data_IF_137736420186
#
_entry.id   IF_137736420186
#
_cell.length_a   1.000
_cell.length_b   1.000
_cell.length_c   1.000
_cell.angle_alpha   90.00
_cell.angle_beta   90.00
_cell.angle_gamma   90.00
#
_symmetry.space_group_name_H-M   'P 1'
#
loop_
_entity.id
_entity.type
_entity.pdbx_description
1 polymer ?
#
# COMPACT_ATOMS: atom_id res chain seq x y z
N UNK A 1 11.29 31.41 -9.95
CA UNK A 1 11.44 31.57 -8.48
C UNK A 1 10.01 33.12 -8.36
N UNK A 2 9.29 32.80 -7.22
CA UNK A 2 8.49 33.28 -6.87
C UNK A 2 8.71 33.84 -5.42
N UNK A 3 7.52 35.21 -6.41
CA UNK A 3 7.67 36.81 -5.38
C UNK A 3 6.36 36.68 -4.55
N UNK A 4 7.10 35.57 -2.94
CA UNK A 4 5.72 35.80 -1.95
C UNK A 4 5.00 36.49 -1.52
N UNK A 5 5.94 37.64 -1.04
CA UNK A 5 6.10 38.83 -0.71
C UNK A 5 6.83 39.80 0.11
N UNK A 6 6.61 40.72 1.03
CA UNK A 6 7.71 41.42 1.94
C UNK A 6 7.32 41.53 3.57
N UNK A 7 8.82 41.11 3.96
CA UNK A 7 8.93 41.03 5.60
C UNK A 7 10.14 41.97 5.71
N UNK A 8 9.55 43.16 6.40
CA UNK A 8 10.48 44.55 6.68
C UNK A 8 11.07 45.26 5.52
N UNK A 9 12.33 44.83 5.51
CA UNK A 9 12.93 45.54 4.25
C UNK A 9 13.79 44.57 3.61
N UNK A 10 13.57 43.41 3.57
CA UNK A 10 13.56 42.30 3.04
C UNK A 10 12.10 41.72 1.66
N UNK A 11 12.95 40.81 0.61
CA UNK A 11 11.40 40.36 0.18
C UNK A 11 11.34 39.04 -0.13
N UNK A 12 10.20 38.31 0.18
CA UNK A 12 10.32 36.82 0.42
C UNK A 12 10.48 36.00 -0.98
N UNK A 13 11.13 35.47 -1.33
CA UNK A 13 11.25 34.29 -2.57
C UNK A 13 11.30 32.99 -2.43
N UNK A 14 10.70 32.45 -3.28
CA UNK A 14 10.53 30.85 -3.50
C UNK A 14 11.66 30.66 -4.53
N UNK A 15 12.64 30.05 -4.16
CA UNK A 15 13.70 29.65 -5.28
C UNK A 15 13.32 28.08 -4.94
N UNK A 16 12.74 27.06 -6.06
CA UNK A 16 12.75 25.51 -6.60
C UNK A 16 14.23 24.74 -6.09
N UNK A 17 14.99 25.57 -6.62
CA UNK A 17 16.38 25.28 -6.23
C UNK A 17 16.76 25.01 -5.11
N UNK A 18 16.68 25.95 -4.15
CA UNK A 18 17.19 25.88 -2.69
C UNK A 18 16.18 26.29 -1.47
N UNK A 19 14.68 26.21 -1.69
CA UNK A 19 13.95 26.64 -0.88
C UNK A 19 13.64 28.50 -0.90
N UNK A 20 12.87 28.44 0.28
CA UNK A 20 12.42 29.67 0.76
C UNK A 20 13.77 30.61 1.04
N UNK A 21 14.42 31.94 0.08
CA UNK A 21 15.25 32.72 0.59
C UNK A 21 14.69 34.60 0.92
N UNK A 22 15.42 34.72 1.95
CA UNK A 22 14.93 36.53 2.00
C UNK A 22 15.99 37.44 1.59
N UNK A 23 15.30 38.11 0.30
CA UNK A 23 16.61 38.94 -0.42
C UNK A 23 16.62 40.72 -0.32
N UNK A 24 17.34 41.39 -0.13
CA UNK A 24 16.81 42.60 0.07
C UNK A 24 16.59 43.19 -1.60
N UNK A 25 16.23 44.62 -1.74
CA UNK A 25 15.88 44.81 -3.28
C UNK A 25 17.03 44.92 -4.26
N UNK A 26 17.96 45.00 -3.52
CA UNK A 26 19.77 45.25 -4.44
C UNK A 26 19.99 43.69 -4.67
N UNK A 27 20.02 42.90 -3.87
CA UNK A 27 20.66 41.38 -4.40
C UNK A 27 19.45 40.82 -5.26
N UNK A 28 17.93 41.26 -5.34
CA UNK A 28 17.14 40.87 -6.40
C UNK A 28 17.25 41.19 -7.60
N UNK A 29 18.13 42.67 -8.14
CA UNK A 29 17.56 43.36 -9.16
C UNK A 29 19.48 42.70 -9.51
N UNK A 30 20.31 41.85 -8.71
CA UNK A 30 21.67 41.84 -9.39
C UNK A 30 21.27 40.55 -9.91
N UNK A 31 20.54 39.65 -9.34
CA UNK A 31 20.55 38.04 -9.47
C UNK A 31 19.53 38.08 -10.35
N UNK A 32 18.19 39.17 -10.81
CA UNK A 32 17.42 38.90 -11.85
C UNK A 32 17.65 39.64 -13.42
N UNK A 33 18.87 39.31 -14.28
CA UNK A 33 19.39 39.87 -15.04
C UNK A 33 18.30 39.86 -16.17
N UNK A 34 17.51 38.87 -16.00
CA UNK A 34 16.36 38.76 -17.44
C UNK A 34 15.29 39.64 -17.28
N UNK A 35 14.91 40.34 -16.38
CA UNK A 35 13.83 41.51 -16.17
C UNK A 35 12.22 41.18 -16.40
N UNK A 36 12.56 39.62 -16.97
CA UNK A 36 11.08 38.99 -16.90
C UNK A 36 10.24 38.74 -15.93
N UNK A 37 8.71 39.17 -15.75
CA UNK A 37 8.02 39.14 -14.68
C UNK A 37 6.34 38.58 -15.34
N UNK A 38 6.62 37.42 -14.96
CA UNK A 38 4.80 36.57 -15.06
C UNK A 38 3.92 36.87 -13.84
N UNK A 39 3.12 37.66 -14.14
CA UNK A 39 1.80 37.88 -12.92
C UNK A 39 0.54 36.94 -13.43
N UNK A 40 0.58 36.39 -12.14
CA UNK A 40 -0.79 35.30 -12.36
C UNK A 40 -1.91 35.73 -11.56
N UNK A 41 -2.83 35.82 -12.04
CA UNK A 41 -4.09 36.53 -11.58
C UNK A 41 -5.26 35.04 -11.21
N UNK A 42 -5.26 35.29 -9.80
CA UNK A 42 -6.29 33.73 -9.61
C UNK A 42 -7.46 33.60 -10.34
N UNK A 43 -7.87 33.14 -11.58
CA UNK A 43 -9.44 32.73 -11.42
C UNK A 43 -10.08 32.34 -10.62
N UNK A 44 -11.04 32.95 -9.50
CA UNK A 44 -11.57 32.44 -8.91
C UNK A 44 -12.55 31.10 -8.72
N UNK A 45 -13.11 30.93 -10.06
CA UNK A 45 -13.82 30.31 -10.50
C UNK A 45 -13.25 28.66 -10.54
N UNK A 46 -11.80 28.67 -10.95
CA UNK A 46 -11.09 27.55 -11.16
C UNK A 46 -9.88 27.29 -9.56
N UNK A 47 -10.36 28.06 -9.23
CA UNK A 47 -9.45 27.61 -7.95
C UNK A 47 -10.79 26.99 -6.96
N UNK A 48 -11.56 27.39 -6.97
CA UNK A 48 -13.06 26.43 -5.87
C UNK A 48 -12.97 25.08 -6.58
N UNK A 49 -12.41 24.97 -7.92
CA UNK A 49 -12.96 23.50 -8.52
C UNK A 49 -11.85 22.67 -8.22
N UNK A 50 -10.36 23.24 -7.65
CA UNK A 50 -9.32 22.55 -7.40
C UNK A 50 -9.74 21.23 -6.47
N UNK A 51 -9.87 19.89 -6.80
CA UNK A 51 -9.76 19.20 -5.53
C UNK A 51 -8.61 19.31 -4.95
N UNK A 52 -8.85 19.58 -3.43
CA UNK A 52 -8.38 19.43 -2.33
C UNK A 52 -7.54 18.28 -2.03
N UNK A 53 -6.28 18.04 -3.05
CA UNK A 53 -4.79 17.30 -2.72
C UNK A 53 -4.68 16.84 -1.12
N UNK A 54 -5.22 15.53 -0.91
CA UNK A 54 -6.20 15.37 0.51
C UNK A 54 -4.86 15.16 0.76
N UNK A 55 -4.15 15.94 2.27
CA UNK A 55 -2.79 16.23 2.79
C UNK A 55 -2.56 14.97 3.67
N UNK A 56 -3.13 14.05 3.53
CA UNK A 56 -2.62 12.52 4.29
C UNK A 56 -2.22 11.21 3.02
N UNK A 57 -0.67 12.05 3.10
CA UNK A 57 0.26 11.30 2.17
C UNK A 57 -0.32 9.64 2.37
N UNK A 58 -0.34 9.34 3.84
CA UNK A 58 -0.23 7.65 4.30
C UNK A 58 -1.43 7.17 3.73
N UNK A 59 -2.85 7.92 3.58
CA UNK A 59 -3.76 7.48 2.90
C UNK A 59 -4.16 7.23 1.35
N UNK A 60 -3.35 7.88 1.16
CA UNK A 60 -2.76 8.12 -0.83
C UNK A 60 -2.19 6.55 -0.93
N UNK A 61 -1.20 5.93 -0.01
CA UNK A 61 -0.45 4.96 -0.04
C UNK A 61 -1.16 3.47 -0.27
N UNK A 62 -2.25 3.29 1.54
CA UNK A 62 -3.04 2.66 1.54
C UNK A 62 -4.38 2.47 0.39
N UNK A 63 -4.67 3.43 0.07
CA UNK A 63 -5.61 3.65 -1.02
C UNK A 63 -4.79 3.29 -2.32
N UNK A 64 -3.56 3.00 -2.68
CA UNK A 64 -3.00 2.59 -3.66
C UNK A 64 -2.51 1.11 -3.62
N UNK A 65 -2.52 0.47 -2.42
CA UNK A 65 -2.19 -1.03 -1.70
C UNK A 65 -3.97 -2.39 -1.73
N UNK A 66 -5.13 -0.69 -2.06
CA UNK A 66 -6.60 -1.69 -1.72
C UNK A 66 -6.99 -2.43 -3.23
N UNK A 67 -6.01 -2.37 -4.45
CA UNK A 67 -6.47 -3.10 -5.49
C UNK A 67 -6.19 -4.46 -5.30
N UNK A 68 -5.03 -4.49 -4.32
CA UNK A 68 -4.41 -5.73 -3.78
C UNK A 68 -5.00 -6.47 -2.52
N UNK A 69 -5.89 -6.09 -2.12
CA UNK A 69 -6.91 -6.61 -0.93
C UNK A 69 -7.27 -7.88 -0.89
N UNK A 70 -7.16 -8.33 -2.09
CA UNK A 70 -7.53 -9.97 -2.35
C UNK A 70 -6.11 -10.48 -2.09
N UNK A 71 -5.01 -10.28 -2.49
CA UNK A 71 -3.92 -11.33 -2.32
C UNK A 71 -3.59 -11.33 -0.58
N UNK A 72 -4.05 -10.11 -0.08
CA UNK A 72 -3.87 -9.68 1.11
C UNK A 72 -4.97 -11.00 2.12
N UNK A 73 -5.44 -10.81 1.83
CA UNK A 73 -6.79 -11.84 2.33
C UNK A 73 -6.69 -13.59 2.24
N UNK A 74 -6.22 -13.37 0.91
CA UNK A 74 -5.59 -14.89 0.55
C UNK A 74 -4.21 -14.90 1.29
N UNK A 75 -3.63 -14.52 1.27
CA UNK A 75 -2.13 -15.06 2.22
C UNK A 75 -2.25 -14.91 3.90
N UNK A 76 -3.02 -13.92 4.23
CA UNK A 76 -3.51 -13.87 5.41
C UNK A 76 -4.48 -15.35 6.00
N UNK A 77 -5.42 -15.58 5.24
CA UNK A 77 -6.34 -17.27 5.49
C UNK A 77 -5.25 -18.15 4.85
N UNK A 78 -4.18 -17.80 4.14
CA UNK A 78 -3.27 -19.26 4.09
C UNK A 78 -2.17 -19.40 5.49
N UNK A 79 -1.65 -17.99 5.72
CA UNK A 79 -1.23 -17.85 7.09
C UNK A 79 -1.97 -18.40 8.49
N UNK A 80 -3.34 -18.20 8.09
CA UNK A 80 -3.90 -18.72 9.21
C UNK A 80 -4.40 -20.40 9.44
N UNK A 81 -4.52 -20.80 8.31
CA UNK A 81 -4.28 -22.31 8.10
C UNK A 81 -2.92 -23.07 8.34
N UNK A 82 -1.98 -22.36 8.19
CA UNK A 82 -0.62 -22.76 8.41
C UNK A 82 -0.30 -23.07 9.62
N UNK A 83 -0.68 -21.66 10.56
CA UNK A 83 -0.69 -21.84 12.00
C UNK A 83 -1.46 -22.39 12.80
N UNK A 84 -3.37 -23.13 12.28
CA UNK A 84 -3.52 -23.93 13.36
C UNK A 84 -3.13 -25.10 12.52
N UNK A 85 -2.45 -25.65 12.00
CA UNK A 85 -2.02 -26.98 11.29
C UNK A 85 -0.49 -26.85 12.44
N UNK A 86 0.42 -26.02 12.60
CA UNK A 86 1.60 -25.86 12.98
C UNK A 86 0.87 -26.03 14.73
N UNK A 87 0.21 -25.79 15.09
CA UNK A 87 -0.42 -26.10 16.77
C UNK A 87 -1.26 -27.26 16.67
N UNK A 88 -1.61 -27.52 15.61
CA UNK A 88 -2.35 -29.34 15.56
C UNK A 88 -1.23 -30.10 15.69
N UNK A 89 -0.06 -29.72 14.60
CA UNK A 89 0.44 -30.98 15.16
C UNK A 89 1.65 -31.67 16.30
N UNK A 90 1.73 -30.71 17.65
CA UNK A 90 2.12 -30.62 18.88
C UNK A 90 0.77 -32.12 19.24
N UNK A 91 -0.48 -31.34 18.94
CA UNK A 91 -1.32 -32.64 19.40
C UNK A 91 -1.60 -34.09 19.17
N UNK A 92 -1.06 -33.67 18.28
CA UNK A 92 -1.05 -35.13 16.85
C UNK A 92 -0.20 -35.86 17.35
N UNK A 93 1.21 -35.11 17.82
CA UNK A 93 1.61 -36.26 18.16
C UNK A 93 2.18 -36.82 19.88
N UNK A 94 1.51 -35.96 20.22
CA UNK A 94 0.70 -36.03 21.55
C UNK A 94 -0.17 -37.68 21.91
N UNK A 95 -1.08 -37.45 20.83
CA UNK A 95 -2.29 -38.84 20.71
C UNK A 95 -1.14 -39.55 20.46
N UNK A 96 -0.45 -39.50 18.95
CA UNK A 96 0.54 -40.98 18.24
C UNK A 96 1.49 -41.30 19.53
N UNK A 97 1.56 -40.60 20.53
CA UNK A 97 2.61 -41.20 21.73
C UNK A 97 2.35 -41.78 22.86
N UNK A 98 1.09 -41.43 23.09
CA UNK A 98 0.06 -41.69 24.42
C UNK A 98 -0.65 -42.87 23.54
N UNK A 99 -1.36 -43.03 22.24
CA UNK A 99 -2.57 -43.82 22.18
C UNK A 99 -2.28 -45.20 21.34
N UNK A 100 -0.77 -44.72 20.60
CA UNK A 100 -0.14 -45.96 20.06
C UNK A 100 0.37 -47.00 20.51
N UNK A 101 0.71 -47.37 21.56
CA UNK A 101 0.48 -48.94 21.52
C UNK A 101 -0.99 -50.31 20.99
N UNK A 102 -1.95 -49.22 20.72
CA UNK A 102 -3.23 -50.18 20.92
C UNK A 102 -4.28 -49.82 19.56
N UNK A 103 -4.38 -48.62 18.83
CA UNK A 103 -5.12 -48.98 17.49
C UNK A 103 -5.04 -48.74 16.07
N UNK A 104 -4.75 -49.48 15.41
CA UNK A 104 -5.07 -48.84 14.02
C UNK A 104 -5.54 -48.74 12.99
N UNK A 105 -6.14 -47.35 13.26
CA UNK A 105 -7.29 -46.80 12.59
C UNK A 105 -7.33 -46.20 11.29
N UNK A 106 -7.24 -47.14 10.51
CA UNK A 106 -6.86 -46.58 8.64
C UNK A 106 -8.30 -45.64 8.40
N UNK A 107 -9.74 -45.30 9.30
CA UNK A 107 -10.20 -44.42 8.73
C UNK A 107 -10.01 -42.56 9.50
N UNK A 108 -8.80 -42.21 10.11
CA UNK A 108 -7.99 -40.94 10.00
C UNK A 108 -7.27 -41.09 8.74
N UNK A 109 -7.05 -42.25 8.25
CA UNK A 109 -5.73 -41.90 6.93
C UNK A 109 -6.59 -41.41 6.02
N UNK A 110 -7.93 -41.86 6.06
CA UNK A 110 -8.67 -41.64 4.82
C UNK A 110 -9.48 -40.34 5.43
N UNK A 111 -9.50 -39.76 5.84
CA UNK A 111 -10.01 -38.66 6.41
C UNK A 111 -9.00 -37.46 6.34
N UNK A 112 -8.17 -37.57 6.45
CA UNK A 112 -7.08 -36.68 5.99
C UNK A 112 -6.90 -36.98 4.36
N UNK A 113 -6.65 -38.14 3.76
CA UNK A 113 -6.71 -37.83 1.96
C UNK A 113 -7.78 -36.95 1.86
N UNK A 114 -8.56 -37.03 2.24
CA UNK A 114 -9.94 -36.35 1.61
C UNK A 114 -9.96 -35.19 2.02
N UNK A 115 -9.69 -34.56 3.21
CA UNK A 115 -9.45 -33.57 3.28
C UNK A 115 -8.19 -32.63 2.77
N UNK A 116 -6.94 -32.85 2.22
CA UNK A 116 -5.91 -32.92 0.89
C UNK A 116 -6.87 -33.16 -0.13
N UNK A 117 -7.34 -33.72 -0.32
CA UNK A 117 -7.72 -33.43 -1.85
C UNK A 117 -9.08 -32.29 -1.84
N UNK A 118 -9.63 -32.42 -1.38
CA UNK A 118 -10.49 -30.97 -1.25
C UNK A 118 -10.00 -29.62 -1.09
N UNK A 119 -8.79 -29.32 -0.40
CA UNK A 119 -7.93 -28.60 -0.49
C UNK A 119 -7.16 -28.02 -1.08
N UNK A 120 -6.96 -29.42 -1.97
CA UNK A 120 -5.87 -29.33 -3.65
C UNK A 120 -7.21 -28.70 -4.51
N UNK A 121 -8.15 -29.09 -4.81
CA UNK A 121 -8.95 -28.14 -5.33
C UNK A 121 -9.55 -26.87 -5.25
N UNK A 122 -9.73 -26.77 -4.16
CA UNK A 122 -9.84 -25.85 -3.33
C UNK A 122 -9.08 -24.15 -4.42
N UNK A 123 -7.77 -24.94 -3.95
CA UNK A 123 -6.93 -23.88 -3.94
C UNK A 123 -6.55 -24.13 -5.53
N UNK A 124 -6.57 -25.02 -6.57
CA UNK A 124 -6.72 -24.73 -7.81
C UNK A 124 -7.71 -23.54 -8.56
N UNK A 125 -9.10 -24.21 -7.73
CA UNK A 125 -10.40 -23.07 -8.23
C UNK A 125 -9.82 -21.59 -8.24
N UNK A 126 -9.22 -21.24 -6.49
CA UNK A 126 -9.01 -19.95 -6.33
C UNK A 126 -7.50 -19.52 -7.31
N UNK A 127 -6.40 -20.22 -7.74
CA UNK A 127 -5.57 -20.17 -8.68
C UNK A 127 -6.03 -19.74 -10.18
N UNK A 128 -7.28 -20.48 -10.46
CA UNK A 128 -7.77 -20.03 -11.55
C UNK A 128 -8.40 -18.75 -11.77
N UNK A 129 -8.82 -18.27 -10.83
CA UNK A 129 -9.34 -16.70 -10.57
C UNK A 129 -8.77 -16.01 -10.73
N UNK A 130 -7.44 -15.95 -10.05
CA UNK A 130 -6.61 -15.07 -9.71
C UNK A 130 -5.89 -15.12 -11.08
N UNK A 131 -5.86 -16.37 -11.72
CA UNK A 131 -5.30 -15.71 -13.41
C UNK A 131 -6.17 -15.46 -14.35
N UNK A 132 -6.82 -15.53 -13.97
CA UNK A 132 -8.18 -14.61 -14.99
C UNK A 132 -8.48 -13.16 -14.64
N UNK A 133 -8.08 -12.60 -13.31
CA UNK A 133 -8.19 -11.25 -12.95
C UNK A 133 -6.48 -10.79 -13.26
N UNK A 134 -5.99 -11.71 -13.15
CA UNK A 134 -4.51 -10.68 -13.61
C UNK A 134 -4.54 -10.71 -15.18
N UNK A 135 -4.69 -11.48 -16.15
CA UNK A 135 -4.74 -11.28 -17.43
C UNK A 135 -5.62 -10.30 -17.84
N UNK A 136 -6.87 -9.84 -16.78
CA UNK A 136 -7.86 -8.85 -17.71
C UNK A 136 -7.22 -7.45 -17.24
N UNK A 137 -6.43 -7.24 -16.31
CA UNK A 137 -5.66 -6.03 -15.60
C UNK A 137 -4.35 -5.96 -16.23
N UNK A 138 -3.63 -6.43 -16.73
CA UNK A 138 -2.44 -6.47 -17.72
C UNK A 138 -3.00 -5.80 -19.55
#
# INVERSE_FOLDING_TARGET
MVLYGRQGSKLVIADPAVGIRKLSPQELCDGWRDGVLLLLEPDLNRLLQQPQESRLPFLRFLRLTLPCRMLLIQALSINVVIGLLALAMPWLMQELTDDVPVRRDSQLLTSLGLAMLFLFVFRSVISLIQGHMVAHFA
#
